data_IF_061478603047
#
_entry.id   IF_061478603047
#
_cell.length_a   1.000
_cell.length_b   1.000
_cell.length_c   1.000
_cell.angle_alpha   90.00
_cell.angle_beta   90.00
_cell.angle_gamma   90.00
#
_symmetry.space_group_name_H-M   'P 1'
#
loop_
_entity.id
_entity.type
_entity.pdbx_description
1 polymer ?
#
# COMPACT_ATOMS: atom_id res chain seq x y z
N UNK A 1 -1.30 19.93 17.95
CA UNK A 1 -0.10 20.18 16.69
C UNK A 1 -0.15 19.02 16.38
N UNK A 2 -1.12 19.05 15.36
CA UNK A 2 -1.36 17.63 14.47
C UNK A 2 -0.29 17.28 13.77
N UNK A 3 0.04 16.28 13.79
CA UNK A 3 1.18 15.65 13.44
C UNK A 3 0.65 15.28 12.04
N UNK A 4 0.87 15.85 10.79
CA UNK A 4 0.92 15.47 9.52
C UNK A 4 2.17 14.04 9.24
N UNK A 5 1.21 12.86 9.30
CA UNK A 5 2.41 11.88 9.17
C UNK A 5 3.66 12.35 8.06
N UNK A 6 4.91 12.14 8.08
CA UNK A 6 5.69 12.61 6.78
C UNK A 6 4.99 12.10 5.26
N UNK A 7 4.67 10.79 5.44
CA UNK A 7 3.88 10.55 4.50
C UNK A 7 2.94 11.03 3.84
N UNK A 8 2.93 11.88 2.99
CA UNK A 8 2.11 12.88 2.30
C UNK A 8 0.56 12.48 2.09
N UNK A 9 0.22 13.71 2.54
CA UNK A 9 -0.90 14.39 2.41
C UNK A 9 -2.39 13.54 2.17
N UNK A 10 -2.77 12.63 3.57
CA UNK A 10 -3.96 12.31 3.55
C UNK A 10 -4.44 13.53 4.23
N UNK A 11 -5.02 14.36 3.24
CA UNK A 11 -5.69 15.34 3.13
C UNK A 11 -6.91 15.07 4.43
N UNK A 12 -7.05 15.07 5.53
CA UNK A 12 -8.32 14.80 6.39
C UNK A 12 -9.13 16.35 6.64
N UNK A 13 -8.29 17.43 6.22
CA UNK A 13 -9.27 18.59 5.92
C UNK A 13 -10.80 18.01 4.97
N UNK A 14 -11.72 17.60 5.60
CA UNK A 14 -12.98 18.05 5.14
C UNK A 14 -13.27 19.25 4.12
N UNK A 15 -13.16 19.64 3.16
CA UNK A 15 -13.98 20.89 2.69
C UNK A 15 -15.05 20.47 3.23
N UNK A 16 -16.10 20.97 3.66
CA UNK A 16 -17.53 20.81 3.55
C UNK A 16 -18.49 20.86 2.47
N UNK A 17 -17.78 21.00 1.24
CA UNK A 17 -18.25 21.26 -0.38
C UNK A 17 -17.71 19.72 -0.46
N UNK A 18 -17.02 18.73 0.02
CA UNK A 18 -16.54 17.62 -0.71
C UNK A 18 -17.87 16.67 -0.91
N UNK A 19 -18.42 16.28 -1.79
CA UNK A 19 -19.52 15.01 -2.19
C UNK A 19 -19.03 13.91 -1.21
N UNK A 20 -20.45 13.53 -0.62
CA UNK A 20 -20.24 11.88 0.15
C UNK A 20 -19.92 10.86 -1.08
N UNK A 21 -18.74 10.47 -0.99
CA UNK A 21 -18.70 9.06 -1.73
C UNK A 21 -20.08 8.03 -1.90
N UNK A 22 -20.37 8.14 -2.96
CA UNK A 22 -21.56 6.88 -2.90
C UNK A 22 -21.02 6.04 -3.64
N UNK A 23 -21.45 4.48 -3.45
CA UNK A 23 -21.17 3.80 -3.85
C UNK A 23 -19.49 2.87 -3.25
N UNK A 24 -19.39 3.13 -2.03
CA UNK A 24 -18.42 2.91 -1.37
C UNK A 24 -18.99 1.30 -0.95
N UNK A 25 -17.46 0.26 -1.20
CA UNK A 25 -17.69 -1.03 -0.21
C UNK A 25 -16.94 -1.03 0.82
N UNK A 26 -16.88 -2.06 1.75
CA UNK A 26 -15.90 -2.26 2.48
C UNK A 26 -15.17 -2.94 2.59
N UNK A 27 -13.66 -2.58 2.15
CA UNK A 27 -12.39 -3.14 1.83
C UNK A 27 -11.37 -3.60 2.82
N UNK A 28 -12.29 -3.79 4.03
CA UNK A 28 -11.11 -3.87 5.20
C UNK A 28 -11.51 -3.05 6.41
N UNK A 29 -10.73 -3.34 7.86
CA UNK A 29 -10.78 -2.90 8.79
C UNK A 29 -9.94 -2.66 9.85
N UNK A 30 -10.22 -1.69 10.59
CA UNK A 30 -8.64 -1.53 11.64
C UNK A 30 -9.47 -1.65 12.79
N UNK A 31 -8.62 -2.15 14.43
CA UNK A 31 -9.11 -1.98 15.17
C UNK A 31 -8.16 -0.83 15.85
N UNK A 32 -9.28 0.51 16.22
CA UNK A 32 -8.03 2.04 17.49
C UNK A 32 -9.21 2.19 18.23
N UNK A 33 -8.69 2.83 19.31
CA UNK A 33 -9.42 4.01 19.78
C UNK A 33 -9.81 5.11 19.24
N UNK A 34 -11.14 5.42 19.45
CA UNK A 34 -11.17 7.15 19.19
C UNK A 34 -9.92 8.00 19.20
N UNK A 35 -9.70 8.30 20.42
CA UNK A 35 -8.26 8.62 20.83
C UNK A 35 -7.29 9.12 20.11
N UNK A 36 -7.09 7.54 19.41
CA UNK A 36 -5.66 7.60 18.84
C UNK A 36 -6.37 7.45 17.18
N UNK A 37 -7.29 7.57 16.85
CA UNK A 37 -7.90 8.12 15.42
C UNK A 37 -7.72 9.68 15.46
N UNK A 38 -8.45 10.13 16.39
CA UNK A 38 -8.38 11.85 16.31
C UNK A 38 -6.77 12.24 16.59
N UNK A 39 -6.45 11.66 17.77
CA UNK A 39 -4.61 12.04 17.70
C UNK A 39 -3.81 12.01 16.38
N UNK A 40 -4.19 11.20 15.28
CA UNK A 40 -3.66 10.74 14.41
C UNK A 40 -4.38 11.68 13.14
N UNK A 41 -5.60 11.54 12.80
CA UNK A 41 -6.28 12.13 11.75
C UNK A 41 -6.63 13.25 11.94
N UNK A 42 -6.68 13.77 13.38
CA UNK A 42 -7.79 15.14 13.88
C UNK A 42 -8.91 14.63 13.90
N UNK A 43 -9.82 15.90 13.73
CA UNK A 43 -11.46 15.62 14.15
C UNK A 43 -12.17 15.19 13.18
N UNK A 44 -13.19 14.09 14.01
CA UNK A 44 -14.36 13.30 13.19
C UNK A 44 -15.02 14.33 12.23
N UNK A 45 -15.69 13.68 11.07
CA UNK A 45 -16.23 14.64 10.43
C UNK A 45 -17.70 13.80 10.19
N UNK A 46 -18.31 14.92 10.89
CA UNK A 46 -19.91 15.22 12.10
C UNK A 46 -20.97 15.29 11.35
N UNK A 47 -20.96 15.44 10.32
CA UNK A 47 -21.70 16.16 9.07
C UNK A 47 -22.36 15.05 8.08
N UNK A 48 -21.70 14.00 7.86
CA UNK A 48 -21.70 13.22 6.99
C UNK A 48 -22.66 11.72 6.88
N UNK A 49 -23.00 11.68 8.33
CA UNK A 49 -23.61 10.84 9.15
C UNK A 49 -25.45 11.47 8.75
N UNK A 50 -26.05 11.05 8.58
CA UNK A 50 -27.67 11.38 8.58
C UNK A 50 -27.92 11.40 10.16
N UNK A 51 -27.48 10.45 11.27
CA UNK A 51 -28.40 9.75 12.80
C UNK A 51 -26.88 11.03 13.33
N UNK A 52 -26.07 11.56 12.55
CA UNK A 52 -24.68 12.17 13.63
C UNK A 52 -24.40 11.38 14.84
N UNK A 53 -24.65 10.65 14.80
CA UNK A 53 -24.33 8.71 16.22
C UNK A 53 -22.82 8.21 15.73
N UNK A 54 -22.91 8.11 14.47
CA UNK A 54 -21.51 7.52 13.92
C UNK A 54 -20.14 8.07 13.78
N UNK A 55 -18.95 8.04 14.04
CA UNK A 55 -17.89 8.78 13.89
C UNK A 55 -17.23 8.48 12.22
N UNK A 56 -17.86 9.45 11.47
CA UNK A 56 -16.23 9.08 10.13
C UNK A 56 -14.95 10.01 10.10
N UNK A 57 -14.13 9.42 9.71
CA UNK A 57 -13.00 10.12 8.86
C UNK A 57 -12.94 10.06 7.23
N UNK A 58 -12.93 11.24 6.75
CA UNK A 58 -12.93 11.16 5.23
C UNK A 58 -11.61 11.23 5.12
N UNK A 59 -10.88 10.28 4.06
CA UNK A 59 -9.50 10.75 3.67
C UNK A 59 -9.27 10.52 2.95
N UNK A 60 -8.73 11.78 1.91
CA UNK A 60 -8.29 11.60 1.13
C UNK A 60 -6.73 10.92 0.71
N UNK A 61 -6.95 9.79 0.03
CA UNK A 61 -5.39 9.44 -0.41
C UNK A 61 -4.86 9.39 -1.74
N UNK A 62 -3.59 9.27 -2.23
CA UNK A 62 -3.40 9.95 -3.27
C UNK A 62 -3.27 8.50 -4.24
N UNK A 63 -4.07 7.14 -4.12
CA UNK A 63 -4.60 6.50 -4.16
C UNK A 63 -6.18 6.50 -4.51
N UNK A 64 -7.14 7.96 -3.65
CA UNK A 64 -8.47 7.47 -4.10
C UNK A 64 -8.75 8.05 -2.98
N UNK A 65 -10.27 7.87 -3.02
CA UNK A 65 -10.97 8.42 -1.52
C UNK A 65 -11.46 7.46 -0.56
N UNK A 66 -11.04 7.32 0.88
CA UNK A 66 -11.62 6.18 1.72
C UNK A 66 -12.27 7.23 2.50
N UNK A 67 -13.16 6.32 3.17
CA UNK A 67 -13.95 6.38 4.79
C UNK A 67 -13.50 5.23 5.79
N UNK A 68 -13.31 5.64 6.95
CA UNK A 68 -13.23 5.12 8.17
C UNK A 68 -14.58 5.69 9.05
N UNK A 69 -15.12 4.37 9.43
CA UNK A 69 -16.39 4.33 9.91
C UNK A 69 -16.68 3.54 11.09
N UNK A 70 -17.33 3.68 12.00
CA UNK A 70 -17.24 2.95 13.59
C UNK A 70 -18.22 1.49 12.47
N UNK A 71 -17.59 0.25 13.00
CA UNK A 71 -18.33 -1.26 12.30
C UNK A 71 -19.68 -0.90 13.10
N UNK A 72 -20.11 -0.80 14.48
CA UNK A 72 -21.17 -0.52 15.08
C UNK A 72 -21.56 0.89 15.50
N UNK A 73 -22.80 0.88 15.57
CA UNK A 73 -23.77 2.60 15.98
C UNK A 73 -23.77 2.61 17.21
N UNK A 74 -23.05 2.08 17.78
CA UNK A 74 -23.18 2.15 19.68
C UNK A 74 -21.95 3.10 19.62
N UNK A 75 -22.48 4.57 20.25
CA UNK A 75 -21.55 5.20 20.64
C UNK A 75 -21.19 5.65 21.82
N UNK A 76 -20.41 4.02 22.59
CA UNK A 76 -19.72 3.89 23.68
C UNK A 76 -18.95 5.33 24.22
N UNK A 77 -19.45 5.98 25.10
CA UNK A 77 -19.01 7.58 25.19
C UNK A 77 -17.04 7.47 25.67
N UNK A 78 -16.71 6.20 25.74
CA UNK A 78 -15.18 6.38 26.30
C UNK A 78 -14.56 6.50 24.91
N UNK A 79 -13.67 7.19 24.82
CA UNK A 79 -12.59 7.48 23.73
C UNK A 79 -11.60 6.60 23.73
N UNK A 80 -11.06 5.89 24.75
CA UNK A 80 -10.31 4.93 24.95
C UNK A 80 -10.14 3.65 24.63
N UNK A 81 -11.77 2.87 24.22
CA UNK A 81 -12.54 2.27 24.12
C UNK A 81 -11.55 1.48 22.47
N UNK A 82 -10.93 0.44 22.03
CA UNK A 82 -10.59 -0.56 21.29
C UNK A 82 -12.01 -0.49 20.21
N UNK A 83 -11.79 -0.23 19.06
CA UNK A 83 -13.07 -0.75 17.88
C UNK A 83 -12.93 -0.69 16.71
N UNK A 84 -13.64 -1.72 16.33
CA UNK A 84 -13.41 -2.58 15.15
C UNK A 84 -14.12 -0.80 13.98
N UNK A 85 -13.34 -0.49 13.12
CA UNK A 85 -13.41 0.49 12.14
C UNK A 85 -13.42 -0.14 10.79
N UNK A 86 -14.29 0.18 10.00
CA UNK A 86 -13.99 -0.40 8.70
C UNK A 86 -13.99 0.46 8.07
N UNK A 87 -12.93 0.25 6.97
CA UNK A 87 -12.46 1.25 5.70
C UNK A 87 -13.59 0.42 4.93
N UNK A 88 -13.92 2.28 3.92
CA UNK A 88 -14.76 2.30 2.94
C UNK A 88 -13.79 2.89 1.86
N UNK A 89 -14.00 2.29 0.68
CA UNK A 89 -13.13 2.99 -0.87
C UNK A 89 -13.96 2.40 -1.62
N UNK A 90 -13.71 3.00 -3.21
CA UNK A 90 -13.62 2.24 -3.95
C UNK A 90 -12.89 1.73 -4.94
N UNK A 91 -11.77 1.68 -4.45
CA UNK A 91 -10.10 0.74 -4.57
C UNK A 91 -9.83 0.57 -3.82
N UNK A 92 -8.97 -1.04 -4.05
CA UNK A 92 -8.03 -1.71 -2.76
C UNK A 92 -6.97 -0.97 -2.19
N UNK A 93 -6.62 -0.38 -3.95
CA UNK A 93 -5.38 0.48 -3.59
C UNK A 93 -4.70 1.84 -2.04
N UNK A 94 -5.83 2.08 -1.77
CA UNK A 94 -6.21 3.15 -0.60
C UNK A 94 -6.12 2.19 0.52
N UNK A 95 -6.07 0.87 0.97
CA UNK A 95 -5.71 0.07 1.95
C UNK A 95 -4.31 0.58 2.01
N UNK A 96 -2.89 0.21 2.22
CA UNK A 96 -2.22 0.72 2.89
C UNK A 96 -1.65 2.05 3.18
N UNK A 97 -2.39 2.88 1.98
CA UNK A 97 -2.07 4.20 2.68
C UNK A 97 -3.23 4.64 4.29
N UNK A 98 -4.50 4.03 4.26
CA UNK A 98 -5.14 3.72 5.25
C UNK A 98 -4.35 3.36 6.82
N UNK A 99 -3.84 2.35 6.66
CA UNK A 99 -2.95 1.59 7.79
C UNK A 99 -1.92 2.28 7.92
N UNK A 100 -0.95 2.94 6.62
CA UNK A 100 -0.03 3.62 7.35
C UNK A 100 -0.36 4.80 8.12
N UNK A 101 -1.22 5.43 7.76
CA UNK A 101 -1.93 6.99 8.79
C UNK A 101 -2.11 6.36 9.97
N UNK A 102 -2.78 5.53 10.00
CA UNK A 102 -3.58 5.07 11.25
C UNK A 102 -2.74 4.43 12.13
N UNK A 103 -1.71 3.33 11.70
CA UNK A 103 -0.81 2.36 12.42
C UNK A 103 0.41 3.05 12.21
N UNK A 104 0.95 3.85 11.90
CA UNK A 104 2.35 4.52 11.29
C UNK A 104 3.15 2.92 10.21
N UNK A 105 2.20 2.30 9.61
CA UNK A 105 3.08 1.07 9.51
C UNK A 105 1.93 0.44 8.56
N UNK A 106 2.54 0.18 7.17
CA UNK A 106 1.72 -0.98 6.19
C UNK A 106 2.23 -2.47 6.69
N UNK A 107 2.55 -2.90 7.79
CA UNK A 107 2.43 -4.44 7.82
C UNK A 107 1.08 -5.24 8.31
N UNK A 108 0.15 -4.60 8.80
CA UNK A 108 -1.35 -4.65 9.29
C UNK A 108 -2.23 -5.08 8.58
N UNK A 109 -1.62 -4.33 6.62
CA UNK A 109 -3.17 -3.86 5.41
C UNK A 109 -3.33 -5.81 5.69
N UNK A 110 -2.55 -5.88 5.16
CA UNK A 110 -2.56 -7.31 4.57
C UNK A 110 -3.71 -8.74 5.57
N UNK A 111 -3.41 -8.52 6.35
CA UNK A 111 -4.21 -9.88 7.08
C UNK A 111 -5.80 -9.30 7.33
N UNK A 112 -6.07 -7.79 7.66
CA UNK A 112 -7.38 -7.39 8.16
C UNK A 112 -8.00 -6.49 7.07
N UNK A 113 -7.70 -6.40 5.87
CA UNK A 113 -8.32 -6.55 4.76
C UNK A 113 -8.61 -7.70 4.04
N UNK A 114 -8.03 -9.32 4.45
CA UNK A 114 -8.75 -10.39 4.19
C UNK A 114 -10.26 -10.70 3.45
N UNK A 115 -11.29 -10.23 4.34
CA UNK A 115 -12.56 -10.98 4.11
C UNK A 115 -12.93 -9.86 3.48
N UNK A 116 -12.58 -8.66 3.08
CA UNK A 116 -13.01 -7.76 2.01
C UNK A 116 -12.42 -7.13 0.77
N UNK A 117 -11.62 -7.56 0.32
CA UNK A 117 -10.49 -7.42 -0.78
C UNK A 117 -11.15 -7.77 -1.82
N UNK A 118 -11.37 -6.91 -2.76
CA UNK A 118 -12.28 -7.39 -3.92
C UNK A 118 -11.70 -8.23 -5.01
N UNK A 119 -10.37 -7.81 -5.10
CA UNK A 119 -9.62 -8.84 -5.85
C UNK A 119 -8.52 -9.17 -4.89
N UNK A 120 -8.94 -10.56 -3.91
CA UNK A 120 -8.24 -11.49 -2.70
C UNK A 120 -8.24 -12.48 -3.69
N UNK A 121 -6.66 -11.99 -3.73
CA UNK A 121 -5.49 -12.84 -4.52
C UNK A 121 -4.26 -12.08 -3.45
N UNK A 122 -2.76 -13.30 -3.40
CA UNK A 122 -1.81 -12.13 -3.35
C UNK A 122 -1.46 -11.41 -3.99
N UNK A 123 -1.49 -11.58 -5.23
CA UNK A 123 -1.04 -10.98 -6.43
C UNK A 123 -1.77 -9.43 -6.31
N UNK A 124 -3.07 -9.40 -6.07
CA UNK A 124 -4.13 -8.06 -6.25
C UNK A 124 -3.28 -7.48 -4.73
N UNK A 125 -3.15 -7.54 -3.23
CA UNK A 125 -2.08 -7.37 -2.25
C UNK A 125 -0.87 -6.98 -2.82
N UNK A 126 -0.23 -7.82 -3.39
CA UNK A 126 1.47 -7.45 -4.10
C UNK A 126 1.17 -5.88 -4.70
N UNK A 127 0.24 -5.78 -5.37
CA UNK A 127 0.01 -4.94 -6.46
C UNK A 127 -0.32 -3.24 -5.73
N UNK A 128 -1.19 -3.44 -4.49
CA UNK A 128 -1.97 -2.36 -3.81
C UNK A 128 -0.55 -2.15 -3.14
N UNK A 129 0.55 -2.55 -2.39
CA UNK A 129 1.71 -2.25 -2.02
C UNK A 129 2.20 -1.62 -2.72
N UNK A 130 2.71 -2.19 -4.19
CA UNK A 130 3.46 -1.70 -5.20
C UNK A 130 3.06 0.11 -5.19
N UNK A 131 1.47 -0.06 -5.65
CA UNK A 131 1.11 1.08 -6.52
C UNK A 131 1.31 2.47 -4.95
N UNK A 132 1.08 1.61 -4.15
CA UNK A 132 1.74 2.32 -2.52
C UNK A 132 2.83 3.03 -2.53
N UNK A 133 4.07 2.14 -2.73
CA UNK A 133 5.47 2.67 -3.13
C UNK A 133 5.88 3.85 -4.65
N UNK A 134 4.98 3.11 -5.38
CA UNK A 134 5.08 4.55 -6.37
C UNK A 134 4.97 5.92 -6.01
N UNK A 135 3.61 5.79 -5.41
CA UNK A 135 2.75 7.12 -5.40
C UNK A 135 3.59 7.41 -4.17
N UNK A 136 4.39 6.59 -3.25
CA UNK A 136 4.88 7.29 -1.74
C UNK A 136 6.22 8.01 -2.78
N UNK A 137 6.95 7.50 -3.44
CA UNK A 137 7.87 7.98 -4.37
C UNK A 137 7.99 9.34 -4.68
N UNK A 138 6.78 9.17 -5.52
CA UNK A 138 6.66 10.66 -6.26
C UNK A 138 5.97 11.19 -5.72
N UNK A 139 5.65 11.31 -4.28
CA UNK A 139 5.02 12.45 -3.50
C UNK A 139 6.45 12.84 -2.91
N UNK A 140 7.24 12.11 -2.48
CA UNK A 140 8.47 12.12 -1.72
C UNK A 140 10.00 13.08 -2.64
N UNK A 141 9.71 12.96 -4.07
CA UNK A 141 10.76 13.33 -5.21
C UNK A 141 10.07 14.98 -5.15
N UNK A 142 8.94 15.14 -4.71
CA UNK A 142 8.13 16.47 -5.46
C UNK A 142 8.50 17.38 -3.74
N UNK A 143 9.13 17.02 -3.17
CA UNK A 143 9.18 17.71 -1.59
C UNK A 143 10.74 18.12 -1.08
N UNK A 144 11.88 18.19 -1.74
CA UNK A 144 13.14 18.59 -1.77
C UNK A 144 12.95 19.91 -1.05
N UNK A 145 12.29 20.72 -1.42
CA UNK A 145 12.30 21.62 -1.07
C UNK A 145 11.96 22.32 0.06
N UNK A 146 10.96 21.69 0.50
CA UNK A 146 10.39 21.95 1.56
C UNK A 146 11.31 21.13 3.31
N UNK A 147 12.22 20.54 2.69
CA UNK A 147 12.83 19.34 3.50
C UNK A 147 14.09 20.61 4.54
N UNK A 148 13.63 20.91 6.00
CA UNK A 148 15.13 21.51 6.75
C UNK A 148 16.08 21.15 6.56
N UNK A 149 17.05 22.29 5.77
CA UNK A 149 18.24 21.71 5.69
C UNK A 149 19.24 21.44 6.98
N UNK A 150 18.80 22.04 8.10
CA UNK A 150 19.47 22.32 9.30
C UNK A 150 18.78 21.23 10.40
N UNK A 151 18.08 20.12 9.73
CA UNK A 151 17.84 18.84 10.50
C UNK A 151 18.62 17.86 10.52
N UNK A 152 19.02 17.07 11.47
CA UNK A 152 20.05 16.14 11.92
C UNK A 152 19.46 14.59 10.70
N UNK A 153 17.72 14.94 10.30
CA UNK A 153 17.66 13.56 9.73
C UNK A 153 17.79 14.08 7.86
N UNK A 154 18.17 15.38 7.97
CA UNK A 154 17.79 16.20 6.81
C UNK A 154 18.33 14.87 5.00
N UNK A 155 19.63 14.39 5.56
CA UNK A 155 20.25 13.38 4.60
C UNK A 155 19.59 12.15 4.12
N UNK A 156 18.54 12.10 5.13
CA UNK A 156 17.65 10.34 5.21
C UNK A 156 16.53 10.80 4.13
N UNK A 157 15.76 12.00 4.76
CA UNK A 157 14.89 12.52 4.06
C UNK A 157 15.37 12.65 2.61
N UNK A 158 16.53 13.31 1.99
CA UNK A 158 16.99 13.75 1.04
C UNK A 158 16.96 12.01 0.30
N UNK A 159 17.55 11.10 0.88
CA UNK A 159 17.67 9.48 -0.20
C UNK A 159 16.75 8.80 -0.13
N UNK A 160 15.52 9.18 1.02
CA UNK A 160 14.66 8.23 0.84
C UNK A 160 13.75 8.20 -0.32
N UNK A 161 13.59 8.95 -1.57
CA UNK A 161 12.96 8.65 -2.75
C UNK A 161 13.68 7.60 -3.37
N UNK A 162 14.83 7.38 -2.99
CA UNK A 162 15.39 6.49 -3.79
C UNK A 162 15.76 5.08 -3.36
N UNK A 163 15.45 4.89 -2.39
CA UNK A 163 15.83 4.13 -1.13
C UNK A 163 13.75 3.12 -1.66
N UNK A 164 13.04 4.37 -1.59
CA UNK A 164 11.80 3.24 -1.80
C UNK A 164 11.58 2.88 -3.46
N UNK A 165 12.21 4.07 -4.37
CA UNK A 165 12.61 3.58 -5.81
C UNK A 165 13.08 2.06 -5.90
N UNK A 166 14.01 1.99 -5.04
CA UNK A 166 14.86 0.34 -4.83
C UNK A 166 13.86 -1.12 -4.69
N UNK A 167 13.13 -0.71 -3.36
CA UNK A 167 12.45 -1.40 -3.02
C UNK A 167 10.89 -1.74 -4.39
N UNK A 168 10.63 -0.57 -4.82
CA UNK A 168 9.32 -0.39 -5.23
C UNK A 168 9.74 -1.65 -6.96
N UNK A 169 11.10 -1.44 -6.97
CA UNK A 169 11.73 -2.20 -8.19
C UNK A 169 11.78 -3.80 -7.96
N UNK A 170 12.40 -3.93 -7.09
CA UNK A 170 12.32 -5.21 -6.11
C UNK A 170 11.13 -6.04 -6.29
N UNK A 171 9.78 -5.30 -5.72
CA UNK A 171 8.66 -6.32 -5.31
C UNK A 171 8.04 -5.99 -7.13
N UNK A 172 8.03 -5.33 -7.68
CA UNK A 172 7.77 -4.98 -9.42
C UNK A 172 8.61 -6.04 -9.62
N UNK A 173 9.95 -6.58 -9.96
CA UNK A 173 10.31 -7.64 -10.57
C UNK A 173 10.01 -9.13 -10.22
N UNK A 174 9.55 -9.45 -9.00
CA UNK A 174 8.70 -10.44 -8.14
C UNK A 174 7.36 -11.00 -8.73
N UNK A 175 6.45 -9.83 -8.73
CA UNK A 175 5.30 -9.90 -9.18
C UNK A 175 5.01 -9.72 -10.49
N UNK A 176 6.29 -9.52 -11.42
CA UNK A 176 6.16 -9.37 -12.81
C UNK A 176 6.62 -11.19 -13.03
N UNK A 177 7.62 -11.77 -12.68
CA UNK A 177 7.86 -13.06 -12.90
C UNK A 177 6.69 -14.44 -12.28
N UNK A 178 6.11 -14.07 -11.12
CA UNK A 178 5.02 -14.59 -11.26
C UNK A 178 4.01 -14.54 -12.17
N UNK A 179 3.35 -13.29 -12.49
CA UNK A 179 2.66 -13.13 -13.65
C UNK A 179 2.94 -14.10 -14.90
N UNK A 180 4.30 -14.20 -15.28
CA UNK A 180 5.04 -14.46 -16.23
C UNK A 180 4.93 -15.88 -16.91
N UNK A 181 4.75 -16.45 -15.24
CA UNK A 181 4.80 -18.13 -15.17
C UNK A 181 3.56 -18.44 -15.25
N UNK A 182 2.55 -17.85 -14.82
CA UNK A 182 0.88 -18.29 -15.06
C UNK A 182 0.69 -17.66 -16.32
N UNK A 183 0.98 -16.80 -17.25
CA UNK A 183 0.48 -16.33 -18.45
C UNK A 183 0.48 -17.31 -18.99
N UNK A 184 -0.53 -17.45 -19.77
CA UNK A 184 -0.85 -18.48 -20.81
C UNK A 184 -0.02 -17.90 -22.14
N UNK A 185 0.13 -18.87 -22.86
CA UNK A 185 0.75 -18.40 -24.40
C UNK A 185 0.80 -17.54 -24.86
N UNK A 186 -0.55 -17.35 -25.40
CA UNK A 186 -1.39 -15.96 -25.85
C UNK A 186 -1.39 -14.63 -25.08
N UNK A 187 -1.22 -15.28 -23.41
CA UNK A 187 -1.11 -13.45 -22.84
C UNK A 187 0.13 -13.12 -23.29
N UNK A 188 1.55 -14.32 -22.97
CA UNK A 188 2.84 -14.14 -23.25
C UNK A 188 3.37 -13.56 -24.47
N UNK A 189 2.64 -13.52 -25.71
CA UNK A 189 2.42 -13.30 -27.21
C UNK A 189 2.03 -12.00 -26.78
N UNK A 190 1.07 -11.71 -26.41
CA UNK A 190 0.37 -10.35 -26.93
C UNK A 190 1.13 -9.30 -25.61
N UNK A 191 1.88 -9.75 -24.63
CA UNK A 191 2.92 -9.24 -24.11
C UNK A 191 4.14 -8.52 -24.72
N UNK A 192 4.43 -9.56 -25.42
CA UNK A 192 5.69 -9.65 -26.47
C UNK A 192 5.80 -8.81 -27.60
N UNK A 193 4.67 -8.16 -27.97
CA UNK A 193 4.12 -7.90 -28.75
C UNK A 193 3.73 -5.96 -28.10
N UNK A 194 3.04 -5.52 -26.75
CA UNK A 194 2.84 -4.78 -26.59
C UNK A 194 3.74 -3.71 -26.97
N UNK A 195 3.26 -2.54 -27.16
CA UNK A 195 4.66 -1.23 -27.32
C UNK A 195 4.83 -0.66 -25.67
N UNK A 196 6.11 -0.26 -25.89
CA UNK A 196 6.67 0.66 -25.06
C UNK A 196 5.69 1.62 -24.40
N UNK A 197 4.97 1.74 -23.00
CA UNK A 197 3.93 2.89 -23.09
C UNK A 197 4.38 4.40 -23.04
N UNK A 198 3.89 5.18 -23.23
CA UNK A 198 3.96 6.37 -23.71
C UNK A 198 3.89 6.96 -21.35
N UNK A 199 4.69 8.05 -21.69
CA UNK A 199 4.82 8.44 -20.23
C UNK A 199 3.67 9.27 -19.86
N UNK A 200 2.78 9.57 -20.43
CA UNK A 200 1.55 10.17 -20.08
C UNK A 200 0.37 10.02 -18.95
N UNK A 201 0.70 8.29 -18.56
CA UNK A 201 -0.56 7.38 -17.78
C UNK A 201 0.01 7.27 -16.08
N UNK A 202 1.23 7.67 -15.36
CA UNK A 202 1.14 7.53 -13.93
C UNK A 202 1.45 6.66 -13.74
N UNK A 203 0.82 6.19 -12.64
CA UNK A 203 1.18 4.72 -12.21
C UNK A 203 0.47 3.11 -13.11
N UNK A 204 -0.37 4.17 -13.98
CA UNK A 204 -0.97 3.04 -15.03
C UNK A 204 0.43 2.98 -15.69
N UNK A 205 0.68 3.93 -16.43
CA UNK A 205 2.10 3.48 -17.80
C UNK A 205 3.27 3.10 -16.78
N UNK A 206 3.41 3.41 -15.31
CA UNK A 206 4.55 2.65 -14.80
C UNK A 206 4.28 1.01 -14.69
N UNK A 207 3.16 0.66 -13.76
CA UNK A 207 3.21 -0.67 -14.14
C UNK A 207 3.16 -1.62 -15.16
N UNK A 208 2.64 -1.35 -16.38
CA UNK A 208 2.80 -1.07 -17.54
C UNK A 208 4.08 -1.32 -18.23
N UNK A 209 5.14 0.07 -17.84
CA UNK A 209 6.50 -0.46 -18.44
C UNK A 209 7.39 -1.09 -17.84
N UNK A 210 7.08 -1.49 -16.73
CA UNK A 210 7.95 -2.30 -15.73
C UNK A 210 7.98 -3.85 -16.41
N UNK A 211 6.48 -4.41 -17.09
CA UNK A 211 6.72 -5.37 -17.79
C UNK A 211 7.86 -5.49 -19.11
N UNK A 212 8.13 -4.45 -19.49
CA UNK A 212 9.46 -4.24 -20.12
C UNK A 212 10.97 -4.26 -19.67
N UNK A 213 10.64 -3.84 -18.42
CA UNK A 213 11.98 -3.95 -17.76
C UNK A 213 12.48 -5.07 -17.16
N UNK A 214 11.67 -6.10 -16.70
CA UNK A 214 12.32 -7.28 -16.70
C UNK A 214 11.59 -8.27 -17.82
N UNK A 215 12.90 -8.84 -18.53
CA UNK A 215 12.70 -9.49 -19.59
C UNK A 215 12.09 -11.11 -19.23
N UNK A 216 11.23 -11.65 -19.69
CA UNK A 216 10.42 -12.96 -18.86
C UNK A 216 11.59 -13.94 -19.30
N UNK A 217 11.83 -14.88 -18.05
CA UNK A 217 12.54 -15.58 -17.67
C UNK A 217 12.46 -16.90 -18.73
N UNK A 218 13.22 -16.78 -19.60
CA UNK A 218 12.74 -18.34 -20.69
C UNK A 218 13.77 -19.09 -20.23
N UNK A 219 12.97 -20.51 -19.24
CA UNK A 219 14.27 -20.96 -19.54
C UNK A 219 13.33 -22.41 -18.43
N UNK A 220 13.83 -23.70 -18.14
CA UNK A 220 13.26 -24.73 -17.10
C UNK A 220 13.18 -25.16 -16.07
N UNK A 221 14.06 -23.49 -15.64
CA UNK A 221 14.71 -23.36 -14.32
C UNK A 221 13.53 -22.42 -13.84
N UNK A 222 13.04 -21.94 -13.99
CA UNK A 222 11.85 -21.40 -13.82
C UNK A 222 10.63 -21.68 -13.52
N UNK A 223 10.47 -23.12 -12.82
CA UNK A 223 9.22 -23.74 -12.34
C UNK A 223 7.93 -22.50 -11.74
N UNK A 224 6.91 -23.17 -11.54
CA UNK A 224 5.55 -22.89 -10.77
C UNK A 224 6.21 -21.63 -9.63
N UNK A 225 6.49 -20.40 -10.17
CA UNK A 225 7.12 -19.79 -8.79
C UNK A 225 5.85 -19.92 -7.71
N UNK A 226 6.06 -19.73 -6.17
CA UNK A 226 5.77 -19.73 -5.41
C UNK A 226 5.59 -18.22 -4.75
N UNK A 227 4.81 -17.51 -5.15
CA UNK A 227 4.92 -15.98 -4.88
C UNK A 227 4.77 -15.76 -3.00
N UNK A 228 4.03 -16.58 -2.53
CA UNK A 228 4.43 -16.15 -1.08
C UNK A 228 5.49 -16.41 -0.87
N UNK A 229 6.85 -17.12 -0.99
CA UNK A 229 7.94 -18.12 -0.93
C UNK A 229 9.31 -16.91 -1.00
N UNK A 230 8.82 -16.15 -2.46
CA UNK A 230 9.09 -15.12 -3.27
C UNK A 230 9.35 -13.76 -2.52
N UNK A 231 8.26 -13.42 -2.20
CA UNK A 231 8.11 -12.92 -0.70
C UNK A 231 9.01 -12.43 0.69
N UNK A 232 8.99 -13.61 1.38
CA UNK A 232 9.46 -14.04 2.05
C UNK A 232 10.50 -14.36 1.68
N UNK A 233 11.37 -14.89 0.63
CA UNK A 233 12.77 -14.87 0.17
C UNK A 233 12.98 -13.00 0.36
N UNK A 234 12.55 -12.36 -0.33
CA UNK A 234 13.09 -10.61 -0.15
C UNK A 234 12.75 -10.21 1.03
N UNK A 235 11.96 -10.50 1.83
CA UNK A 235 11.71 -10.16 3.15
C UNK A 235 13.21 -10.53 4.31
N UNK A 236 13.32 -11.81 3.82
CA UNK A 236 14.80 -12.51 4.99
C UNK A 236 15.98 -11.67 3.98
N UNK A 237 16.23 -11.49 2.67
CA UNK A 237 17.45 -10.74 1.95
C UNK A 237 17.56 -9.42 2.87
N UNK A 238 15.93 -8.65 2.72
CA UNK A 238 16.07 -7.42 3.23
C UNK A 238 16.67 -7.22 5.10
N UNK A 239 16.13 -8.19 5.80
CA UNK A 239 16.52 -8.84 7.06
C UNK A 239 18.10 -8.40 7.17
N UNK A 240 18.59 -9.60 6.55
CA UNK A 240 20.17 -10.12 6.36
C UNK A 240 21.15 -9.12 5.93
N UNK A 241 20.20 -7.93 4.79
CA UNK A 241 21.60 -7.10 4.59
C UNK A 241 21.31 -5.83 5.16
N UNK A 242 20.50 -5.63 6.14
CA UNK A 242 20.48 -4.34 7.05
C UNK A 242 21.52 -4.12 7.50
N UNK A 243 22.40 -4.57 8.05
CA UNK A 243 23.13 -4.15 8.96
C UNK A 243 24.66 -3.40 7.90
N UNK A 244 24.84 -4.44 6.90
CA UNK A 244 25.35 -3.99 5.76
C UNK A 244 25.29 -3.06 4.85
N UNK A 245 23.79 -3.22 4.40
CA UNK A 245 23.43 -1.66 3.66
C UNK A 245 23.62 -0.17 4.86
N UNK A 246 23.19 -0.55 5.78
CA UNK A 246 23.54 0.97 6.45
C UNK A 246 25.10 1.16 6.78
N UNK A 247 26.15 0.26 6.83
CA UNK A 247 27.14 0.46 6.65
C UNK A 247 27.94 0.88 5.44
N UNK A 248 27.32 0.74 4.20
CA UNK A 248 27.16 1.34 3.45
C UNK A 248 26.86 2.40 2.61
N UNK A 249 25.32 2.50 3.43
CA UNK A 249 24.67 4.04 3.17
C UNK A 249 23.84 4.36 4.69
N UNK A 250 25.08 4.57 5.47
CA UNK A 250 24.08 5.53 6.89
C UNK A 250 22.93 6.40 6.64
N UNK A 251 22.89 6.68 5.65
CA UNK A 251 21.70 7.87 5.23
C UNK A 251 20.23 6.88 5.45
N UNK A 252 20.80 5.86 5.47
CA UNK A 252 19.64 4.87 5.13
C UNK A 252 18.12 5.15 5.67
N UNK A 253 17.00 4.93 5.88
CA UNK A 253 16.34 5.16 6.51
C UNK A 253 15.30 3.68 7.33
N UNK A 254 16.25 3.22 8.09
CA UNK A 254 15.78 2.10 8.76
C UNK A 254 14.22 1.97 9.14
N UNK A 255 13.85 2.76 9.55
CA UNK A 255 11.93 3.01 9.80
C UNK A 255 11.96 2.40 8.59
N UNK A 256 11.61 3.03 7.48
CA UNK A 256 11.27 2.71 6.49
C UNK A 256 11.31 1.15 5.55
N UNK A 257 12.93 0.70 6.11
CA UNK A 257 13.19 -0.31 5.45
C UNK A 257 12.94 -1.82 6.73
N UNK A 258 12.52 -1.28 7.95
CA UNK A 258 12.14 -2.37 8.79
C UNK A 258 10.64 -2.61 8.55
N UNK A 259 9.82 -1.10 7.83
CA UNK A 259 8.90 -1.10 7.62
C UNK A 259 8.51 -2.24 6.22
N UNK A 260 9.11 -1.80 5.14
CA UNK A 260 9.29 -2.89 4.39
C UNK A 260 9.85 -4.21 4.22
N UNK A 261 10.36 -4.78 5.15
CA UNK A 261 10.77 -6.21 5.55
C UNK A 261 9.45 -6.72 6.32
N UNK A 262 9.04 -6.31 6.84
CA UNK A 262 7.13 -6.41 7.91
C UNK A 262 6.13 -6.52 7.07
N UNK A 263 6.00 -5.36 6.21
CA UNK A 263 4.87 -5.91 5.06
C UNK A 263 5.16 -6.97 4.46
N UNK A 264 6.26 -7.23 3.75
CA UNK A 264 6.49 -8.31 2.78
C UNK A 264 6.55 -9.72 3.54
N UNK A 265 6.94 -9.99 4.89
CA UNK A 265 6.40 -10.83 5.56
C UNK A 265 4.84 -10.73 5.90
N UNK A 266 4.46 -9.76 6.34
CA UNK A 266 3.09 -10.25 6.45
C UNK A 266 2.07 -10.43 5.07
N UNK A 267 2.79 -9.92 3.77
CA UNK A 267 2.01 -10.35 2.63
C UNK A 267 2.18 -11.99 2.42
N UNK A 268 3.42 -12.34 2.65
CA UNK A 268 3.90 -14.05 2.41
C UNK A 268 2.74 -14.86 3.62
N UNK A 269 2.40 -14.37 4.70
CA UNK A 269 1.90 -14.97 5.75
C UNK A 269 0.32 -15.11 5.42
N UNK A 270 -0.15 -14.43 4.33
CA UNK A 270 -1.80 -14.19 4.23
C UNK A 270 -1.90 -15.64 3.65
N UNK A 271 -3.37 -16.23 4.00
CA UNK A 271 -3.65 -17.63 3.18
C UNK A 271 -4.45 -17.37 2.87
N UNK A 272 -4.38 -16.74 0.85
CA UNK A 272 -4.61 -16.66 0.28
C UNK A 272 -4.21 -17.20 -0.93
N UNK A 273 -5.31 -17.92 -1.68
CA UNK A 273 -5.14 -18.22 -2.95
C UNK A 273 -4.14 -17.87 -4.06
N UNK A 274 -3.10 -18.06 -4.65
CA UNK A 274 -2.35 -17.76 -5.84
C UNK A 274 -3.24 -17.57 -7.09
N UNK A 275 -2.97 -16.55 -8.32
CA UNK A 275 -3.55 -16.71 -9.18
C UNK A 275 -3.79 -18.27 -9.85
N UNK A 276 -3.18 -18.83 -9.66
CA UNK A 276 -3.31 -20.29 -10.36
C UNK A 276 -4.62 -21.16 -9.71
N UNK A 277 -5.26 -19.83 -8.94
CA UNK A 277 -6.66 -20.77 -7.96
C UNK A 277 -8.04 -19.86 -8.79
N UNK A 278 -7.35 -18.58 -9.57
CA UNK A 278 -8.63 -17.98 -10.55
C UNK A 278 -8.99 -17.91 -11.82
N UNK A 279 -7.66 -19.01 -12.12
CA UNK A 279 -8.02 -19.89 -13.45
C UNK A 279 -8.47 -21.32 -13.31
N UNK A 280 -9.35 -21.98 -12.31
CA UNK A 280 -10.39 -23.15 -12.02
C UNK A 280 -11.64 -22.79 -11.79
N UNK A 281 -11.61 -20.86 -11.38
CA UNK A 281 -13.27 -20.61 -11.17
C UNK A 281 -13.94 -20.38 -12.38
N UNK A 282 -13.50 -20.28 -13.85
CA UNK A 282 -14.17 -20.23 -15.02
C UNK A 282 -14.62 -21.39 -15.79
N UNK A 283 -15.02 -22.43 -15.15
CA UNK A 283 -15.75 -23.36 -15.66
C UNK A 283 -17.28 -23.34 -15.73
#
# INVERSE_FOLDING_TARGET
MTLLHPDLSIDTTTHPDSPPATGLTGLGHITSSVRQLRDRLGPSCDRLTPDRDTEVWVLHTPAGLAQLRAGTTDRDPTDDVERQWLILADTDDVLPWVYAAVRGSTAEFPSAALPHFTEATLHGFGYAYLGYLYLRMNAETRRPHQLDRTAPDFRTHLHRPRQINTMLLQLAELLHHYEWAHASATEREEWSHMHRPTPSEGLRYWKARNRWLYPPATGSRHGNPDLPGMLRALADAARDNRDSLLERAPEMDLVLHDEHERTLRALAGIPIPGLDALQFARG
#
